data_IF_382278668481
#
_entry.id   IF_382278668481
#
_cell.length_a   1.000
_cell.length_b   1.000
_cell.length_c   1.000
_cell.angle_alpha   90.00
_cell.angle_beta   90.00
_cell.angle_gamma   90.00
#
_symmetry.space_group_name_H-M   'P 1'
#
loop_
_entity.id
_entity.type
_entity.pdbx_description
1 polymer ?
#
# COMPACT_ATOMS: atom_id res chain seq x y z
N UNK A 1 -10.16 8.26 -8.91
CA UNK A 1 -9.50 8.94 -7.65
C UNK A 1 -7.94 9.39 -8.49
N UNK A 2 -8.34 10.60 -8.39
CA UNK A 2 -7.18 11.63 -8.87
C UNK A 2 -6.06 11.43 -7.39
N UNK A 3 -4.98 11.19 -7.97
CA UNK A 3 -3.69 11.11 -6.92
C UNK A 3 -2.90 12.79 -6.57
N UNK A 4 -3.45 13.28 -5.65
CA UNK A 4 -3.48 14.35 -4.86
C UNK A 4 -2.15 14.72 -4.13
N UNK A 5 -1.25 15.09 -4.68
CA UNK A 5 0.11 15.03 -4.39
C UNK A 5 0.53 15.91 -2.65
N UNK A 6 -0.50 17.19 -2.86
CA UNK A 6 -0.64 18.54 -1.80
C UNK A 6 -1.48 17.83 -0.59
N UNK A 7 -2.21 16.50 -0.69
CA UNK A 7 -3.04 16.40 0.54
C UNK A 7 -2.32 16.15 1.52
N UNK A 8 -2.91 16.71 2.57
CA UNK A 8 -1.85 16.68 4.07
C UNK A 8 -1.75 15.84 4.57
N UNK A 9 -3.08 14.86 4.69
CA UNK A 9 -3.54 13.34 5.55
C UNK A 9 -2.56 12.33 4.81
N UNK A 10 -2.51 12.57 3.55
CA UNK A 10 -1.12 11.95 2.56
C UNK A 10 0.42 12.11 3.51
N UNK A 11 0.39 13.15 3.44
CA UNK A 11 1.69 13.44 4.01
C UNK A 11 1.92 12.94 5.17
N UNK A 12 1.51 13.59 6.63
CA UNK A 12 1.14 12.63 7.58
C UNK A 12 1.48 11.51 7.85
N UNK A 13 0.33 10.61 6.70
CA UNK A 13 0.94 9.19 6.79
C UNK A 13 1.98 8.43 6.47
N UNK A 14 2.62 9.68 5.33
CA UNK A 14 4.20 9.05 4.48
C UNK A 14 5.27 9.11 5.74
N UNK A 15 5.09 10.26 6.48
CA UNK A 15 5.94 10.80 7.08
C UNK A 15 5.88 9.91 8.65
N UNK A 16 4.66 9.13 9.04
CA UNK A 16 4.62 8.44 10.00
C UNK A 16 5.52 6.72 9.47
N UNK A 17 5.31 6.47 8.26
CA UNK A 17 6.13 5.37 7.44
C UNK A 17 7.49 5.76 7.89
N UNK A 18 8.34 6.62 7.85
CA UNK A 18 8.74 7.11 7.57
C UNK A 18 9.38 7.41 9.10
N UNK A 19 8.82 7.27 9.95
CA UNK A 19 8.76 6.61 11.61
C UNK A 19 9.31 5.46 11.86
N UNK A 20 8.36 4.74 11.23
CA UNK A 20 8.67 3.19 11.42
C UNK A 20 9.92 2.97 10.81
N UNK A 21 9.98 3.16 9.82
CA UNK A 21 10.98 2.63 9.23
C UNK A 21 12.86 2.71 10.13
N UNK A 22 12.11 4.16 10.53
CA UNK A 22 13.63 4.51 11.41
C UNK A 22 13.42 4.06 12.90
N UNK A 23 12.50 3.32 13.03
CA UNK A 23 11.96 2.58 14.51
C UNK A 23 11.72 3.65 15.49
N UNK A 24 11.14 4.60 15.26
CA UNK A 24 9.95 5.02 16.16
C UNK A 24 8.91 4.93 16.06
N UNK A 25 8.31 4.20 16.80
CA UNK A 25 6.98 3.78 16.76
C UNK A 25 5.46 4.88 17.40
N UNK A 26 6.62 5.29 18.36
CA UNK A 26 5.55 6.40 19.16
C UNK A 26 5.39 7.87 18.36
N UNK A 27 6.28 8.18 17.41
CA UNK A 27 6.42 9.26 16.24
C UNK A 27 5.46 9.19 15.31
N UNK A 28 5.32 7.85 15.08
CA UNK A 28 4.73 7.05 13.88
C UNK A 28 3.15 7.78 14.12
N UNK A 29 2.94 6.78 15.16
CA UNK A 29 1.57 6.83 16.26
C UNK A 29 1.18 8.03 16.59
N UNK A 30 1.91 8.89 16.56
CA UNK A 30 1.34 10.76 16.72
C UNK A 30 0.61 11.18 15.20
N UNK A 31 1.79 10.65 14.70
CA UNK A 31 1.42 11.57 12.58
C UNK A 31 -0.20 10.75 12.37
N UNK A 32 -0.03 9.60 12.30
CA UNK A 32 -1.08 8.44 12.12
C UNK A 32 -2.56 9.02 12.55
N UNK A 33 -2.48 9.41 13.92
CA UNK A 33 -3.52 10.16 15.04
C UNK A 33 -3.92 11.25 15.04
N UNK A 34 -2.91 12.27 13.84
CA UNK A 34 -3.45 13.42 13.61
C UNK A 34 -3.90 13.45 12.28
N UNK A 35 -3.56 12.87 11.16
CA UNK A 35 -3.62 12.14 10.10
C UNK A 35 -5.05 12.37 10.14
N UNK A 36 -5.62 10.76 10.77
CA UNK A 36 -7.27 10.17 11.13
C UNK A 36 -8.05 11.79 11.81
N UNK A 37 -7.44 12.91 12.47
CA UNK A 37 -8.44 13.85 12.90
C UNK A 37 -8.55 15.05 11.72
N UNK A 38 -7.58 15.26 11.34
CA UNK A 38 -7.44 16.16 9.99
C UNK A 38 -8.05 15.42 8.71
N UNK A 39 -8.11 14.42 8.87
CA UNK A 39 -9.20 13.70 7.72
C UNK A 39 -10.57 14.34 7.50
N UNK A 40 -10.60 14.65 5.88
CA UNK A 40 -12.01 15.34 5.91
C UNK A 40 -12.91 14.03 4.70
N UNK A 41 -12.66 13.48 4.45
CA UNK A 41 -13.29 12.56 3.28
C UNK A 41 -13.08 11.26 3.15
N UNK A 42 -14.00 10.14 2.89
CA UNK A 42 -13.98 8.90 2.97
C UNK A 42 -12.68 8.26 2.83
N UNK A 43 -11.64 8.47 1.87
CA UNK A 43 -10.23 7.98 1.61
C UNK A 43 -9.57 8.43 2.82
N UNK A 44 -9.14 9.39 2.76
CA UNK A 44 -8.57 9.69 4.00
C UNK A 44 -8.40 9.36 5.36
N UNK A 45 -10.13 8.96 5.52
CA UNK A 45 -10.39 8.53 6.83
C UNK A 45 -9.77 7.06 6.69
N UNK A 46 -10.33 6.20 5.83
CA UNK A 46 -9.88 5.29 5.27
C UNK A 46 -8.34 4.84 5.83
N UNK A 47 -7.73 5.69 4.88
CA UNK A 47 -6.13 5.13 5.07
C UNK A 47 -5.67 5.73 6.20
N UNK A 48 -5.93 6.49 7.27
CA UNK A 48 -5.29 7.07 8.66
C UNK A 48 -6.23 6.03 9.37
N UNK A 49 -7.13 5.64 9.31
CA UNK A 49 -7.81 4.58 10.17
C UNK A 49 -7.01 3.22 10.14
N UNK A 50 -6.61 2.71 8.82
CA UNK A 50 -5.56 1.67 8.52
C UNK A 50 -4.37 1.75 9.37
N UNK A 51 -3.22 3.00 9.35
CA UNK A 51 -2.66 3.42 9.81
C UNK A 51 -2.57 3.50 11.27
N UNK A 52 -3.74 3.79 12.16
CA UNK A 52 -3.81 4.02 13.49
C UNK A 52 -3.76 2.49 13.67
N UNK A 53 -4.41 1.65 13.41
CA UNK A 53 -4.76 0.51 13.67
C UNK A 53 -3.71 -0.59 13.79
N UNK A 54 -2.11 0.27 13.35
CA UNK A 54 -0.77 -0.63 13.52
C UNK A 54 -0.59 -0.51 15.04
N UNK A 55 -0.62 0.83 14.94
CA UNK A 55 -0.18 1.14 16.61
C UNK A 55 -1.01 0.94 17.96
N UNK A 56 -1.87 -0.18 18.07
CA UNK A 56 -2.62 0.23 19.03
C UNK A 56 -2.27 -0.90 19.71
N UNK A 57 -2.34 -0.73 21.26
CA UNK A 57 -1.82 -1.78 22.13
C UNK A 57 -2.62 -3.26 22.52
N UNK A 58 -3.95 -2.94 21.89
CA UNK A 58 -5.01 -4.27 22.16
C UNK A 58 -5.18 -4.16 20.96
N UNK A 59 -5.97 -5.49 21.39
CA UNK A 59 -6.27 -6.43 20.15
C UNK A 59 -7.90 -6.05 19.66
N UNK A 60 -8.71 -5.14 21.15
CA UNK A 60 -9.96 -4.74 20.32
C UNK A 60 -9.91 -3.37 19.90
N UNK A 61 -8.97 -2.75 20.31
CA UNK A 61 -8.99 -1.10 19.48
C UNK A 61 -8.15 -1.60 18.08
N UNK A 62 -7.51 -2.41 17.76
CA UNK A 62 -7.07 -2.45 16.81
C UNK A 62 -8.10 -2.69 15.61
N UNK A 63 -9.14 -4.23 16.45
CA UNK A 63 -10.16 -4.36 15.60
C UNK A 63 -11.24 -3.26 15.02
N UNK A 64 -11.48 -2.41 15.80
CA UNK A 64 -12.19 -1.62 15.86
C UNK A 64 -11.56 -0.31 14.82
N UNK A 65 -10.22 -0.14 14.58
CA UNK A 65 -9.65 0.82 13.76
C UNK A 65 -9.96 0.21 12.12
N UNK A 66 -9.25 -1.29 12.29
CA UNK A 66 -9.27 -2.23 10.93
C UNK A 66 -11.11 -1.96 10.46
N UNK A 67 -12.26 -2.45 11.63
CA UNK A 67 -13.38 -2.53 10.96
C UNK A 67 -14.08 -1.08 10.46
N UNK A 68 -13.58 0.67 11.20
CA UNK A 68 -13.51 1.36 10.74
C UNK A 68 -13.08 1.85 9.52
N UNK A 69 -11.80 1.22 9.29
CA UNK A 69 -11.50 1.64 7.86
C UNK A 69 -12.02 0.43 6.51
N UNK A 70 -12.48 -0.61 7.29
CA UNK A 70 -13.08 -1.21 6.47
C UNK A 70 -14.41 -0.87 5.72
N UNK A 71 -15.09 -0.01 6.87
CA UNK A 71 -16.83 0.83 6.71
C UNK A 71 -16.16 1.94 5.41
N UNK A 72 -14.95 2.59 5.51
CA UNK A 72 -14.62 3.27 4.75
C UNK A 72 -14.50 3.44 3.42
N UNK A 73 -13.49 2.09 2.82
CA UNK A 73 -13.02 1.46 1.99
C UNK A 73 -14.36 0.91 1.17
N UNK A 74 -15.33 0.09 2.36
CA UNK A 74 -16.64 0.09 1.56
C UNK A 74 -17.57 0.70 1.22
N UNK A 75 -17.46 1.71 1.17
CA UNK A 75 -17.94 3.16 0.96
C UNK A 75 -17.77 3.51 -0.30
N UNK A 76 -16.39 3.38 -0.45
CA UNK A 76 -15.96 3.93 -1.59
C UNK A 76 -15.52 3.19 -2.57
N UNK A 77 -15.80 1.80 -2.41
CA UNK A 77 -15.43 0.73 -3.48
C UNK A 77 -15.18 0.53 -4.89
N UNK A 78 -14.13 1.67 -4.99
CA UNK A 78 -13.46 1.56 -6.48
C UNK A 78 -11.76 1.02 -6.46
N UNK A 79 -11.52 1.45 -7.41
CA UNK A 79 -10.17 0.70 -7.69
C UNK A 79 -9.05 0.73 -6.86
N UNK A 80 -9.17 2.24 -6.33
CA UNK A 80 -8.38 3.10 -5.29
C UNK A 80 -8.53 2.15 -3.82
N UNK A 81 -9.40 1.58 -3.44
CA UNK A 81 -9.20 0.82 -2.37
C UNK A 81 -9.46 -0.92 -2.43
N UNK A 82 -10.01 -1.24 -3.67
CA UNK A 82 -10.22 -2.55 -3.67
C UNK A 82 -9.01 -3.57 -3.47
N UNK A 83 -7.92 -2.94 -3.98
CA UNK A 83 -6.38 -4.13 -3.69
C UNK A 83 -6.14 -4.05 -2.10
N UNK A 84 -6.91 -3.42 -1.69
CA UNK A 84 -6.68 -3.57 0.53
C UNK A 84 -7.72 -4.26 0.94
N UNK A 85 -8.71 -5.00 0.69
CA UNK A 85 -9.47 -5.59 1.06
C UNK A 85 -9.38 -6.71 1.51
N UNK A 86 -8.13 -7.81 0.84
CA UNK A 86 -7.78 -9.15 1.40
C UNK A 86 -6.92 -8.89 2.38
N UNK A 87 -5.80 -8.24 2.49
CA UNK A 87 -5.80 -7.51 3.82
C UNK A 87 -6.39 -7.32 5.19
N UNK A 88 -6.91 -6.66 4.57
CA UNK A 88 -7.78 -5.22 6.11
C UNK A 88 -9.33 -6.99 6.19
N UNK A 89 -9.78 -7.51 5.54
CA UNK A 89 -10.42 -8.74 6.17
C UNK A 89 -9.41 -9.82 6.65
N UNK A 90 -8.23 -9.67 6.32
CA UNK A 90 -7.17 -11.25 6.94
C UNK A 90 -7.21 -10.95 8.41
N UNK A 91 -6.29 -9.28 8.16
CA UNK A 91 -6.18 -8.64 9.37
C UNK A 91 -7.05 -8.42 10.81
N UNK A 92 -8.11 -8.40 10.35
CA UNK A 92 -9.59 -8.35 10.77
C UNK A 92 -9.86 -9.61 12.00
N UNK A 93 -9.21 -10.84 10.43
CA UNK A 93 -9.77 -12.15 11.02
C UNK A 93 -8.87 -12.87 12.00
N UNK A 94 -7.34 -11.91 11.92
CA UNK A 94 -6.64 -12.70 12.79
C UNK A 94 -7.04 -11.38 14.31
N UNK A 95 -7.44 -10.48 14.30
CA UNK A 95 -7.85 -9.57 15.53
C UNK A 95 -9.20 -10.50 16.08
N UNK A 96 -10.09 -11.32 15.41
CA UNK A 96 -11.09 -12.25 15.67
C UNK A 96 -10.43 -13.85 16.53
N UNK A 97 -9.09 -14.08 15.73
CA UNK A 97 -8.83 -15.26 16.10
C UNK A 97 -8.29 -15.18 18.08
N UNK A 98 -7.83 -13.83 17.91
CA UNK A 98 -6.80 -13.08 19.08
C UNK A 98 -7.81 -13.25 20.22
N UNK A 99 -9.11 -13.24 19.95
CA UNK A 99 -10.15 -12.05 20.80
C UNK A 99 -11.06 -13.57 21.38
N UNK A 100 -10.92 -15.19 20.25
CA UNK A 100 -11.24 -16.34 20.81
C UNK A 100 -12.79 -16.43 20.41
N UNK A 101 -12.84 -15.59 18.93
CA UNK A 101 -13.82 -15.65 18.21
C UNK A 101 -13.80 -16.19 16.87
N UNK A 102 -14.03 -17.47 16.51
CA UNK A 102 -13.50 -18.16 15.33
C UNK A 102 -14.61 -18.26 14.12
N UNK A 103 -15.62 -18.18 14.67
CA UNK A 103 -16.92 -17.66 13.24
C UNK A 103 -16.64 -16.14 13.21
N UNK A 104 -16.26 -15.50 13.73
CA UNK A 104 -15.85 -14.46 12.91
C UNK A 104 -14.73 -14.58 12.19
N UNK A 105 -13.50 -14.60 12.87
CA UNK A 105 -12.54 -15.10 12.04
C UNK A 105 -12.30 -15.70 10.63
N UNK A 106 -13.24 -16.97 10.52
CA UNK A 106 -13.61 -17.52 9.49
C UNK A 106 -14.33 -17.16 8.67
N UNK A 107 -15.37 -16.29 8.75
CA UNK A 107 -16.41 -15.07 8.17
C UNK A 107 -14.85 -14.43 7.39
N UNK A 108 -14.28 -13.29 8.15
CA UNK A 108 -13.45 -12.29 7.35
C UNK A 108 -12.30 -13.35 6.50
N UNK A 109 -12.03 -14.43 6.66
CA UNK A 109 -10.88 -15.04 5.78
C UNK A 109 -11.50 -15.19 4.58
N UNK A 110 -12.29 -15.75 5.03
CA UNK A 110 -13.74 -16.29 3.71
C UNK A 110 -13.70 -15.04 2.53
N UNK A 111 -14.27 -13.78 3.18
CA UNK A 111 -14.24 -12.63 2.69
C UNK A 111 -13.13 -11.93 1.81
N UNK A 112 -11.84 -12.17 2.36
CA UNK A 112 -10.18 -12.08 2.14
C UNK A 112 -10.33 -12.88 0.68
N UNK A 113 -11.10 -14.15 1.11
CA UNK A 113 -10.23 -14.90 -0.04
C UNK A 113 -11.23 -14.86 -1.35
N UNK A 114 -12.35 -14.28 -0.72
CA UNK A 114 -13.33 -13.77 -2.36
C UNK A 114 -13.24 -12.65 -2.98
N UNK A 115 -12.25 -11.62 -2.04
CA UNK A 115 -11.78 -10.38 -2.87
C UNK A 115 -10.18 -10.79 -3.45
N UNK A 116 -10.22 -12.03 -4.37
CA UNK A 116 -9.11 -12.19 -5.27
C UNK A 116 -8.41 -11.27 -6.04
N UNK A 117 -7.49 -11.02 -5.87
CA UNK A 117 -6.56 -9.65 -6.48
C UNK A 117 -6.29 -9.85 -7.66
N UNK A 118 -7.50 -9.52 -8.55
CA UNK A 118 -7.24 -9.48 -10.42
C UNK A 118 -6.84 -8.21 -10.27
N UNK A 119 -5.25 -7.75 -10.85
CA UNK A 119 -4.57 -6.74 -11.10
C UNK A 119 -5.24 -6.27 -11.98
N UNK A 120 -5.81 -4.20 -11.78
CA UNK A 120 -6.82 -3.86 -12.11
C UNK A 120 -6.61 -3.77 -13.58
N UNK A 121 -5.01 -3.14 -13.40
CA UNK A 121 -4.07 -3.72 -15.22
C UNK A 121 -4.32 -4.85 -15.53
N UNK A 122 -5.11 -5.07 -16.83
CA UNK A 122 -5.31 -6.17 -17.21
C UNK A 122 -3.69 -6.52 -18.09
N UNK A 123 -2.80 -5.85 -18.08
CA UNK A 123 -1.59 -5.70 -18.87
C UNK A 123 -1.70 -6.16 -20.52
N UNK A 124 -0.90 -6.77 -21.10
CA UNK A 124 0.90 -6.67 -20.63
C UNK A 124 1.17 -5.78 -19.98
N UNK A 125 2.47 -6.19 -19.27
CA UNK A 125 3.41 -5.43 -18.20
C UNK A 125 4.72 -5.48 -18.85
N UNK A 126 4.89 -4.04 -19.01
CA UNK A 126 6.39 -3.60 -19.66
C UNK A 126 7.01 -3.45 -18.31
N UNK A 127 8.43 -3.41 -18.51
CA UNK A 127 9.64 -2.73 -17.86
C UNK A 127 10.57 -2.08 -19.02
N UNK A 128 10.17 -0.94 -18.39
CA UNK A 128 11.17 0.17 -18.81
C UNK A 128 12.60 0.12 -18.25
N UNK A 129 13.64 0.03 -19.48
CA UNK A 129 14.96 -0.46 -19.32
C UNK A 129 15.66 -0.36 -21.10
N UNK A 130 16.92 0.39 -20.07
CA UNK A 130 17.61 0.43 -21.44
C UNK A 130 19.10 -1.51 -21.73
N UNK A 131 18.97 -1.83 -20.78
CA UNK A 131 19.76 -2.92 -20.44
C UNK A 131 18.95 -3.67 -21.72
N UNK A 132 20.11 -4.43 -22.73
CA UNK A 132 19.86 -5.22 -23.63
C UNK A 132 19.27 -6.55 -23.32
N UNK A 133 18.05 -6.61 -22.77
CA UNK A 133 18.11 -8.34 -21.87
C UNK A 133 17.32 -9.51 -23.59
N UNK A 134 17.72 -10.42 -22.92
CA UNK A 134 17.04 -11.73 -23.39
C UNK A 134 16.08 -12.29 -22.99
N UNK A 135 14.94 -13.07 -23.25
CA UNK A 135 14.24 -14.40 -22.82
C UNK A 135 14.69 -14.85 -21.37
N UNK A 136 14.67 -14.93 -20.59
CA UNK A 136 14.99 -15.58 -19.98
C UNK A 136 16.09 -15.24 -18.91
N UNK A 137 16.22 -13.66 -19.17
CA UNK A 137 17.10 -13.11 -18.17
C UNK A 137 16.74 -12.61 -16.98
N UNK A 138 17.73 -12.67 -15.68
CA UNK A 138 16.80 -12.45 -14.49
C UNK A 138 17.13 -10.59 -13.75
N UNK A 139 15.61 -10.57 -13.90
CA UNK A 139 15.74 -8.90 -13.00
C UNK A 139 16.05 -8.99 -11.29
N UNK A 140 16.95 -8.37 -11.15
CA UNK A 140 17.07 -8.35 -9.41
C UNK A 140 17.22 -6.68 -9.02
N UNK A 141 16.63 -6.60 -8.24
CA UNK A 141 16.64 -5.01 -7.38
C UNK A 141 17.57 -5.06 -7.11
N UNK A 142 17.70 -3.68 -6.17
CA UNK A 142 19.08 -3.28 -5.22
C UNK A 142 19.96 -2.22 -6.13
N UNK A 143 19.61 -2.06 -7.35
CA UNK A 143 20.20 -0.96 -8.27
C UNK A 143 20.28 0.87 -7.49
N UNK A 144 20.90 1.24 -8.09
CA UNK A 144 20.52 3.24 -7.75
C UNK A 144 19.66 3.29 -8.60
N UNK A 145 18.57 4.56 -8.02
CA UNK A 145 17.46 5.05 -8.52
C UNK A 145 18.12 6.05 -9.65
N UNK A 146 17.69 5.89 -10.80
CA UNK A 146 17.69 6.72 -12.18
C UNK A 146 17.20 8.35 -11.67
N UNK A 147 16.97 8.50 -10.73
CA UNK A 147 16.20 9.85 -10.52
C UNK A 147 16.69 10.70 -9.24
N UNK A 148 17.12 9.87 -8.33
CA UNK A 148 18.25 10.22 -7.18
C UNK A 148 19.15 9.07 -6.64
N UNK A 149 19.93 9.77 -6.55
CA UNK A 149 21.63 8.92 -6.38
C UNK A 149 21.54 8.50 -5.30
N UNK A 150 20.91 9.24 -3.85
CA UNK A 150 20.94 8.12 -2.73
C UNK A 150 20.44 7.32 -2.43
N UNK A 151 19.29 6.54 -3.55
CA UNK A 151 18.30 6.21 -3.15
C UNK A 151 18.54 4.85 -4.18
N UNK A 152 18.30 3.93 -3.01
CA UNK A 152 18.51 2.06 -3.60
C UNK A 152 17.11 1.64 -4.02
N UNK A 153 16.68 0.93 -5.30
CA UNK A 153 15.26 0.65 -5.72
C UNK A 153 15.71 -0.63 -5.43
N UNK A 154 14.88 -0.83 -4.12
CA UNK A 154 13.95 -2.17 -3.68
C UNK A 154 13.54 -3.13 -4.54
N UNK A 155 12.85 -2.44 -5.08
CA UNK A 155 11.65 -2.98 -6.16
C UNK A 155 11.88 -2.77 -7.59
N UNK A 156 11.50 -3.68 -8.56
CA UNK A 156 11.06 -3.66 -9.78
C UNK A 156 9.94 -3.31 -10.38
N UNK A 157 9.68 -2.11 -10.98
CA UNK A 157 8.46 -1.61 -11.46
C UNK A 157 8.14 -2.33 -12.91
N UNK A 158 6.73 -2.38 -13.09
CA UNK A 158 6.12 -2.56 -14.23
C UNK A 158 5.21 -1.26 -14.54
N UNK A 159 4.49 -1.23 -16.30
CA UNK A 159 3.38 -0.65 -15.91
C UNK A 159 2.59 -1.39 -17.29
N UNK A 160 1.41 -1.62 -17.15
CA UNK A 160 0.53 -1.69 -18.47
C UNK A 160 0.34 -0.46 -19.70
N UNK A 161 0.86 0.20 -19.62
CA UNK A 161 1.06 1.31 -20.47
C UNK A 161 2.49 1.31 -21.29
N UNK A 162 2.55 1.17 -22.77
CA UNK A 162 3.82 0.95 -23.41
C UNK A 162 4.40 2.03 -23.20
N UNK A 163 4.01 3.44 -23.42
CA UNK A 163 4.50 4.97 -23.86
C UNK A 163 5.30 4.78 -22.30
N UNK A 164 4.75 4.80 -20.85
CA UNK A 164 5.05 4.87 -19.51
C UNK A 164 6.23 3.44 -19.71
N UNK A 165 6.54 2.59 -19.98
CA UNK A 165 8.16 1.85 -19.79
C UNK A 165 9.35 2.56 -21.12
N UNK A 166 8.19 3.23 -22.01
CA UNK A 166 9.27 3.81 -23.08
C UNK A 166 9.95 4.76 -22.43
N UNK A 167 8.90 5.70 -21.77
CA UNK A 167 9.56 7.05 -21.23
C UNK A 167 10.79 6.41 -19.75
N UNK A 168 10.62 5.76 -19.01
CA UNK A 168 11.69 5.12 -18.21
C UNK A 168 12.71 4.53 -18.67
N UNK A 169 12.41 3.68 -19.99
CA UNK A 169 13.60 3.37 -20.38
C UNK A 169 14.52 4.54 -21.29
N UNK A 170 13.90 5.44 -21.33
CA UNK A 170 14.83 6.88 -22.10
C UNK A 170 15.49 7.33 -21.13
N UNK A 171 14.61 7.95 -19.72
CA UNK A 171 15.32 8.23 -18.62
C UNK A 171 16.34 6.89 -17.78
N UNK A 172 16.50 6.11 -18.00
CA UNK A 172 17.44 4.78 -17.36
C UNK A 172 18.79 5.80 -17.38
N UNK A 173 20.00 5.66 -16.91
CA UNK A 173 21.13 5.92 -16.95
C UNK A 173 21.53 4.66 -17.57
N UNK A 174 23.01 5.22 -18.52
CA UNK A 174 24.04 3.96 -18.75
C UNK A 174 23.60 4.02 -20.45
N UNK A 175 24.15 2.91 -20.93
CA UNK A 175 24.46 2.98 -22.17
C UNK A 175 23.89 1.82 -22.95
N UNK A 176 22.92 0.79 -22.01
CA UNK A 176 22.42 -0.45 -22.01
C UNK A 176 22.85 -1.51 -22.09
N UNK A 177 24.20 -1.74 -21.71
CA UNK A 177 24.48 -2.95 -21.57
C UNK A 177 24.11 -3.76 -20.21
#
# INVERSE_FOLDING_TARGET
>A
MEFNPNNNVVKLCLQGMGMEEKCKPEEASKLFLQAWNEATYDFEKFISAHYVARHQKNVSDKLRWLETALQFALKINDDSVKSAFPSLYSNIAKCYEDLSDPDNAKKNYELATSFKVKPSDQGPFYHGTKADLSVGDLLTAGGSSNYKSELKMNHIYFTALVNGAGLAAALAKGDGR
#
